data_IF_250236920139
#
_entry.id   IF_250236920139
#
_cell.length_a   1.000
_cell.length_b   1.000
_cell.length_c   1.000
_cell.angle_alpha   90.00
_cell.angle_beta   90.00
_cell.angle_gamma   90.00
#
_symmetry.space_group_name_H-M   'P 1'
#
loop_
_entity.id
_entity.type
_entity.pdbx_description
1 polymer ?
#
# COMPACT_ATOMS: atom_id res chain seq x y z
N UNK A 1 -8.28 -7.12 -59.82
CA UNK A 1 -7.52 -8.74 -59.73
C UNK A 1 -5.98 -7.99 -59.11
N UNK A 2 -5.77 -8.09 -57.19
CA UNK A 2 -6.74 -9.51 -56.52
C UNK A 2 -7.01 -8.36 -55.27
N UNK A 3 -8.09 -8.54 -55.00
CA UNK A 3 -8.70 -7.68 -53.46
C UNK A 3 -8.41 -8.95 -52.29
N UNK A 4 -7.93 -8.69 -50.93
CA UNK A 4 -7.58 -9.52 -50.25
C UNK A 4 -7.94 -8.57 -49.23
N UNK A 5 -9.19 -8.88 -48.19
CA UNK A 5 -10.11 -8.39 -46.82
C UNK A 5 -9.47 -9.20 -46.33
N UNK A 6 -8.83 -8.45 -45.42
CA UNK A 6 -7.98 -9.26 -44.32
C UNK A 6 -9.20 -9.06 -43.10
N UNK A 7 -9.73 -9.78 -42.39
CA UNK A 7 -11.12 -10.05 -41.23
C UNK A 7 -10.36 -10.87 -40.52
N UNK A 8 -10.22 -9.92 -39.32
CA UNK A 8 -9.52 -10.75 -38.01
C UNK A 8 -10.37 -10.74 -36.92
N UNK A 9 -11.04 -12.35 -37.14
CA UNK A 9 -12.04 -12.93 -36.43
C UNK A 9 -11.60 -12.83 -34.81
N UNK A 10 -11.77 -12.11 -34.09
CA UNK A 10 -12.08 -12.10 -32.78
C UNK A 10 -12.72 -13.44 -32.38
N UNK A 11 -12.25 -14.43 -31.70
CA UNK A 11 -13.34 -15.15 -31.28
C UNK A 11 -12.99 -15.30 -29.76
N UNK A 12 -14.31 -14.65 -28.91
CA UNK A 12 -14.65 -14.94 -27.29
C UNK A 12 -15.91 -15.67 -27.72
N UNK A 13 -15.54 -16.35 -26.88
CA UNK A 13 -16.85 -17.12 -26.44
C UNK A 13 -17.81 -16.92 -25.41
N UNK A 14 -19.26 -16.45 -26.19
CA UNK A 14 -20.30 -15.76 -25.72
C UNK A 14 -20.64 -17.37 -25.05
N UNK A 15 -20.87 -17.92 -23.51
CA UNK A 15 -21.77 -18.39 -22.81
C UNK A 15 -23.16 -17.86 -22.38
N UNK A 16 -23.69 -18.20 -23.38
CA UNK A 16 -25.15 -17.63 -23.04
C UNK A 16 -26.11 -19.23 -22.86
N UNK A 17 -26.75 -19.58 -21.61
CA UNK A 17 -27.55 -20.53 -21.38
C UNK A 17 -28.32 -20.24 -20.27
N UNK A 18 -29.27 -19.38 -20.34
CA UNK A 18 -30.67 -18.86 -19.45
C UNK A 18 -31.17 -20.46 -19.46
N UNK A 19 -31.03 -21.10 -18.21
CA UNK A 19 -31.98 -22.11 -17.59
C UNK A 19 -32.79 -22.07 -16.39
N UNK A 20 -34.07 -21.44 -16.75
CA UNK A 20 -35.33 -20.81 -15.35
C UNK A 20 -35.84 -22.65 -14.84
N UNK A 21 -35.05 -23.39 -14.02
CA UNK A 21 -36.03 -24.45 -13.53
C UNK A 21 -36.73 -23.61 -11.77
N UNK A 22 -37.99 -23.50 -11.74
CA UNK A 22 -39.12 -22.79 -10.71
C UNK A 22 -39.14 -24.16 -9.65
N UNK A 23 -38.81 -23.81 -8.35
CA UNK A 23 -39.37 -24.63 -6.87
C UNK A 23 -39.95 -25.45 -6.83
N UNK A 24 -39.79 -26.56 -5.62
CA UNK A 24 -40.57 -27.39 -5.24
C UNK A 24 -39.85 -27.07 -3.44
N UNK A 25 -40.57 -26.47 -2.64
CA UNK A 25 -40.06 -25.97 -1.09
C UNK A 25 -40.20 -27.62 -0.63
N UNK A 26 -39.17 -27.79 0.57
CA UNK A 26 -39.77 -27.93 1.61
C UNK A 26 -38.53 -27.87 2.73
N UNK A 27 -39.37 -27.11 4.02
CA UNK A 27 -38.96 -26.43 5.21
C UNK A 27 -37.49 -27.67 5.91
N UNK A 28 -36.97 -26.38 5.99
CA UNK A 28 -36.09 -26.77 7.35
C UNK A 28 -36.27 -25.29 8.42
N UNK A 29 -36.56 -25.33 9.39
CA UNK A 29 -36.59 -23.93 10.44
C UNK A 29 -35.80 -24.50 11.13
N UNK A 30 -34.42 -23.40 11.08
CA UNK A 30 -34.07 -22.48 12.49
C UNK A 30 -33.93 -20.61 12.59
N UNK A 31 -34.53 -20.45 13.72
CA UNK A 31 -34.72 -18.83 14.15
C UNK A 31 -34.03 -17.90 13.22
N UNK A 32 -34.72 -17.12 13.25
CA UNK A 32 -34.12 -15.56 13.16
C UNK A 32 -34.10 -15.20 14.38
N UNK A 33 -32.60 -15.04 14.98
CA UNK A 33 -31.79 -14.17 16.03
C UNK A 33 -32.18 -12.39 15.69
N UNK A 34 -32.96 -11.79 16.43
CA UNK A 34 -32.35 -10.52 16.13
C UNK A 34 -31.34 -9.86 16.91
N UNK A 35 -30.50 -9.69 16.60
CA UNK A 35 -29.23 -9.09 17.91
C UNK A 35 -29.36 -7.15 18.13
N UNK A 36 -30.11 -7.09 18.97
CA UNK A 36 -30.44 -5.82 19.85
C UNK A 36 -28.72 -5.52 19.64
N UNK A 37 -28.78 -4.22 19.66
CA UNK A 37 -27.43 -3.34 19.82
C UNK A 37 -27.30 -2.58 21.29
N UNK A 38 -26.68 -3.34 22.00
CA UNK A 38 -26.28 -2.94 23.60
C UNK A 38 -24.97 -3.38 23.42
N UNK A 39 -23.88 -2.37 24.18
CA UNK A 39 -22.74 -2.20 24.27
C UNK A 39 -22.24 -2.74 25.03
N UNK A 40 -21.49 -3.76 24.89
CA UNK A 40 -20.35 -4.63 25.20
C UNK A 40 -19.25 -3.83 26.15
N UNK A 41 -19.35 -4.30 27.23
CA UNK A 41 -17.95 -4.41 27.95
C UNK A 41 -16.87 -4.90 27.24
N UNK A 42 -15.51 -5.14 27.83
CA UNK A 42 -14.28 -5.05 27.02
C UNK A 42 -14.06 -6.75 27.73
N UNK A 43 -14.26 -7.57 27.47
CA UNK A 43 -13.88 -8.83 27.83
C UNK A 43 -12.61 -8.89 27.63
N UNK A 44 -11.76 -9.60 28.25
CA UNK A 44 -10.39 -9.81 27.78
C UNK A 44 -10.32 -11.03 27.20
N UNK A 45 -10.41 -11.45 25.53
CA UNK A 45 -10.47 -12.50 25.15
C UNK A 45 -8.91 -12.76 24.77
N UNK A 46 -8.92 -13.98 25.75
CA UNK A 46 -7.19 -14.73 25.50
C UNK A 46 -7.51 -14.79 24.21
N UNK A 47 -5.77 -14.14 23.74
CA UNK A 47 -5.87 -14.57 22.04
C UNK A 47 -5.11 -16.03 21.67
N UNK A 48 -5.94 -16.58 21.14
CA UNK A 48 -5.97 -18.01 20.46
C UNK A 48 -4.39 -17.52 19.06
N UNK A 49 -3.33 -18.01 19.62
CA UNK A 49 -2.36 -18.43 18.53
C UNK A 49 -3.07 -19.34 17.87
N UNK A 50 -3.86 -19.09 17.09
CA UNK A 50 -3.85 -20.06 15.53
C UNK A 50 -2.86 -20.01 14.60
N UNK A 51 -1.83 -20.91 14.60
CA UNK A 51 -0.72 -21.13 14.34
C UNK A 51 -1.25 -22.01 12.73
N UNK A 52 -2.08 -21.98 12.56
CA UNK A 52 -2.54 -22.61 10.86
C UNK A 52 -1.45 -22.16 9.80
N UNK A 53 -1.30 -23.18 9.20
CA UNK A 53 -0.97 -22.86 8.14
C UNK A 53 -1.21 -22.25 7.00
N UNK A 54 -2.52 -21.99 6.83
CA UNK A 54 -3.59 -20.96 6.40
C UNK A 54 -3.52 -19.53 6.86
N UNK A 55 -3.09 -19.20 7.93
CA UNK A 55 -2.97 -17.98 8.47
C UNK A 55 -1.51 -17.59 8.76
N UNK A 56 -0.76 -18.43 8.29
CA UNK A 56 1.10 -17.92 9.11
C UNK A 56 1.78 -18.43 7.63
N UNK A 57 1.33 -19.31 7.25
CA UNK A 57 2.54 -19.98 6.22
C UNK A 57 2.21 -19.25 4.51
N UNK A 58 3.76 -18.87 4.28
CA UNK A 58 3.59 -18.64 2.98
C UNK A 58 3.87 -19.83 1.77
N UNK A 59 3.34 -20.95 2.42
CA UNK A 59 2.32 -21.78 1.63
C UNK A 59 1.27 -21.39 1.15
N UNK A 60 0.17 -20.81 2.13
CA UNK A 60 -1.18 -20.06 1.53
C UNK A 60 -1.32 -19.70 0.33
N UNK A 61 -2.29 -19.92 -0.25
CA UNK A 61 -2.40 -19.01 -1.36
C UNK A 61 -3.28 -17.61 -0.64
N UNK A 62 -3.18 -16.35 -0.81
CA UNK A 62 -3.63 -15.28 -0.54
C UNK A 62 -4.80 -15.37 -0.33
N UNK A 63 -5.70 -14.46 1.04
CA UNK A 63 -6.81 -15.20 1.31
C UNK A 63 -7.64 -14.00 1.28
N UNK A 64 -8.18 -13.29 -0.20
CA UNK A 64 -8.60 -12.22 -0.32
C UNK A 64 -9.77 -11.75 0.28
N UNK A 65 -10.71 -12.57 0.63
CA UNK A 65 -11.90 -13.01 1.16
C UNK A 65 -11.66 -12.55 2.72
N UNK A 66 -10.85 -12.73 3.27
CA UNK A 66 -10.86 -12.56 4.97
C UNK A 66 -10.07 -11.36 5.14
N UNK A 67 -8.88 -10.49 4.19
CA UNK A 67 -8.24 -9.83 4.16
C UNK A 67 -8.42 -8.30 3.36
N UNK A 68 -9.24 -8.19 2.74
CA UNK A 68 -10.20 -7.07 1.69
C UNK A 68 -11.80 -7.68 2.02
N UNK A 69 -12.01 -7.80 2.55
CA UNK A 69 -13.56 -7.98 2.38
C UNK A 69 -14.33 -6.96 1.98
N UNK A 70 -15.03 -6.77 0.92
CA UNK A 70 -16.03 -5.49 1.13
C UNK A 70 -17.63 -5.45 1.44
N UNK A 71 -17.92 -6.08 2.38
CA UNK A 71 -19.19 -6.16 3.30
C UNK A 71 -19.12 -5.82 4.42
N UNK A 72 -17.95 -6.11 5.27
CA UNK A 72 -17.67 -5.66 6.77
C UNK A 72 -16.24 -4.63 7.21
N UNK A 73 -16.48 -3.86 7.66
CA UNK A 73 -15.03 -3.51 8.24
C UNK A 73 -14.58 -4.36 9.47
N UNK A 74 -13.39 -4.84 9.38
CA UNK A 74 -12.48 -5.62 9.84
C UNK A 74 -11.82 -4.56 11.02
N UNK A 75 -11.48 -5.46 12.22
CA UNK A 75 -11.02 -5.34 13.65
C UNK A 75 -9.54 -5.53 13.70
N UNK A 76 -8.64 -4.85 13.73
CA UNK A 76 -7.17 -5.05 14.09
C UNK A 76 -6.27 -4.59 15.01
N UNK A 77 -6.04 -5.09 16.06
CA UNK A 77 -5.15 -4.71 17.27
C UNK A 77 -3.87 -5.11 17.16
N UNK A 78 -3.09 -3.77 17.38
CA UNK A 78 -1.59 -3.75 17.06
C UNK A 78 -0.97 -3.09 18.88
N UNK A 79 -0.28 -4.40 18.87
CA UNK A 79 0.70 -4.45 20.58
C UNK A 79 2.07 -4.01 20.37
N UNK A 80 2.55 -3.04 21.05
CA UNK A 80 3.92 -2.21 20.29
C UNK A 80 4.68 -2.10 22.19
N UNK A 81 5.86 -2.95 21.89
CA UNK A 81 6.15 -2.61 23.29
C UNK A 81 6.17 -0.84 24.17
N UNK A 82 6.20 -0.48 24.78
CA UNK A 82 6.80 0.72 25.69
C UNK A 82 7.90 1.43 24.98
N UNK A 83 8.77 0.48 24.94
CA UNK A 83 10.40 0.90 24.34
C UNK A 83 10.76 0.64 22.95
N UNK A 84 9.77 -0.24 22.66
CA UNK A 84 9.53 0.30 20.71
C UNK A 84 8.57 1.31 20.04
N UNK A 85 8.01 1.72 21.03
CA UNK A 85 6.90 2.89 20.73
C UNK A 85 8.13 3.98 21.15
N UNK A 86 8.79 4.14 22.40
CA UNK A 86 9.75 5.14 22.32
C UNK A 86 10.51 5.63 21.58
N UNK A 87 11.40 4.24 20.41
CA UNK A 87 12.01 4.40 19.50
C UNK A 87 11.21 4.96 18.31
N UNK A 88 10.53 4.68 18.29
CA UNK A 88 9.63 5.19 16.71
C UNK A 88 9.07 6.68 17.09
N UNK A 89 9.15 6.99 18.03
CA UNK A 89 8.63 8.52 18.46
C UNK A 89 10.18 8.91 18.24
N UNK A 90 11.24 8.57 19.09
CA UNK A 90 12.38 9.37 19.02
C UNK A 90 12.84 9.69 17.73
N UNK A 91 13.10 8.44 16.46
CA UNK A 91 12.78 8.74 15.25
C UNK A 91 12.32 9.51 14.61
N UNK A 92 10.87 10.05 14.79
CA UNK A 92 10.01 11.19 13.58
C UNK A 92 10.44 12.08 14.87
N UNK A 93 10.72 12.11 15.75
CA UNK A 93 11.16 13.49 16.39
C UNK A 93 12.76 13.86 15.69
N UNK A 94 13.47 13.23 15.66
CA UNK A 94 14.78 13.38 14.90
C UNK A 94 14.47 13.69 13.60
N UNK A 95 13.55 13.34 13.01
CA UNK A 95 13.10 13.39 11.12
C UNK A 95 12.16 14.75 11.09
N UNK A 96 11.48 14.67 12.20
CA UNK A 96 10.67 16.35 11.88
C UNK A 96 10.00 17.27 12.97
N UNK A 97 10.72 16.99 14.05
CA UNK A 97 10.27 17.77 15.45
C UNK A 97 9.63 17.60 16.34
N UNK A 98 9.48 17.60 17.21
CA UNK A 98 8.18 17.39 18.06
C UNK A 98 6.92 17.05 18.09
N UNK A 99 6.51 16.05 18.73
CA UNK A 99 4.97 16.10 18.04
C UNK A 99 4.20 16.64 18.50
N UNK A 100 3.18 17.22 17.49
CA UNK A 100 2.20 18.01 17.51
C UNK A 100 2.55 19.87 18.01
N UNK A 101 4.25 20.06 17.67
CA UNK A 101 4.51 21.36 17.55
C UNK A 101 4.48 21.62 15.69
N UNK A 102 2.95 22.01 15.51
CA UNK A 102 3.42 22.79 14.11
C UNK A 102 4.17 23.73 13.90
N UNK A 103 4.69 24.12 12.91
CA UNK A 103 6.00 25.14 12.77
C UNK A 103 5.98 26.06 14.18
N UNK A 104 6.76 25.84 14.80
CA UNK A 104 7.30 27.01 15.91
C UNK A 104 8.14 28.50 15.10
N UNK A 105 6.81 28.79 14.80
CA UNK A 105 7.72 30.46 14.55
C UNK A 105 9.05 30.50 13.14
N UNK A 106 8.61 30.33 12.01
CA UNK A 106 8.74 31.68 11.22
C UNK A 106 8.19 32.97 11.80
N UNK A 107 8.49 33.32 12.28
CA UNK A 107 7.80 34.86 13.01
C UNK A 107 7.67 35.71 11.35
N UNK A 108 6.90 36.26 11.21
CA UNK A 108 6.65 37.21 10.21
C UNK A 108 7.50 38.63 10.84
N UNK A 109 8.76 38.09 10.55
CA UNK A 109 9.88 39.61 10.94
C UNK A 109 11.53 39.17 11.29
N UNK A 110 12.30 38.54 10.74
CA UNK A 110 13.58 38.60 10.51
C UNK A 110 14.04 39.49 8.92
N UNK A 111 13.69 40.59 8.86
CA UNK A 111 14.35 41.09 7.76
C UNK A 111 15.91 40.56 7.90
N UNK A 112 16.21 40.37 6.18
CA UNK A 112 18.04 39.77 6.46
C UNK A 112 18.69 40.73 6.99
N UNK A 113 20.05 39.86 7.61
CA UNK A 113 21.13 41.04 7.82
C UNK A 113 21.39 40.01 6.46
N UNK A 114 21.67 41.76 6.00
CA UNK A 114 22.67 41.69 4.76
C UNK A 114 24.22 41.60 4.60
N UNK A 115 24.20 40.33 4.18
CA UNK A 115 25.91 39.54 4.26
C UNK A 115 26.18 37.91 3.82
N UNK A 116 24.78 37.18 4.18
CA UNK A 116 25.15 36.20 3.50
C UNK A 116 25.66 35.49 2.13
N UNK A 117 26.78 35.04 2.16
CA UNK A 117 27.57 34.31 0.58
C UNK A 117 26.28 33.87 0.25
N UNK A 118 26.46 34.04 -1.19
CA UNK A 118 25.29 33.14 -1.85
C UNK A 118 25.92 31.70 -2.12
N UNK A 119 26.84 31.53 -1.58
CA UNK A 119 27.87 29.96 -2.27
C UNK A 119 27.39 28.88 -1.03
N UNK A 120 26.96 29.13 0.12
CA UNK A 120 26.73 27.57 0.99
C UNK A 120 24.92 27.58 0.78
N UNK A 121 24.29 26.44 -0.12
CA UNK A 121 23.73 25.81 0.36
C UNK A 121 23.54 25.39 1.93
N UNK A 122 22.97 26.24 3.19
CA UNK A 122 22.89 25.89 4.37
C UNK A 122 22.20 24.60 4.37
N UNK A 123 22.79 23.53 4.63
CA UNK A 123 21.70 22.07 4.94
C UNK A 123 20.57 22.54 5.49
N UNK A 124 19.33 22.83 5.54
CA UNK A 124 18.20 23.21 6.48
C UNK A 124 18.01 21.56 6.91
N UNK A 125 18.76 20.96 8.38
CA UNK A 125 18.55 20.30 8.30
C UNK A 125 17.02 20.10 9.04
N UNK A 126 16.18 18.74 8.49
CA UNK A 126 14.71 19.44 9.17
C UNK A 126 13.28 19.33 7.95
N UNK A 127 14.30 19.71 6.92
CA UNK A 127 12.89 19.73 5.63
C UNK A 127 12.59 18.36 4.72
N UNK A 128 13.72 17.55 4.70
CA UNK A 128 13.48 15.85 4.19
C UNK A 128 14.20 15.17 4.80
N UNK A 129 13.87 14.37 5.06
CA UNK A 129 14.29 12.99 5.36
C UNK A 129 14.14 12.38 4.28
N UNK A 130 15.00 11.87 3.35
CA UNK A 130 15.01 10.77 2.35
C UNK A 130 15.29 9.30 2.66
N UNK A 131 15.05 9.14 4.45
CA UNK A 131 14.91 7.60 5.05
C UNK A 131 13.43 7.81 5.23
N UNK A 132 13.52 6.29 5.18
CA UNK A 132 11.55 5.79 5.84
C UNK A 132 12.28 5.63 7.19
N UNK A 133 11.02 5.78 8.24
CA UNK A 133 10.84 5.32 9.45
C UNK A 133 10.97 4.08 10.10
N UNK A 134 11.61 3.77 11.37
CA UNK A 134 12.56 3.00 11.76
C UNK A 134 10.93 1.72 12.17
N UNK A 135 11.92 0.35 11.87
CA UNK A 135 10.67 -0.47 12.11
C UNK A 135 11.30 -1.05 13.40
N UNK A 136 9.86 -1.63 14.13
CA UNK A 136 9.91 -1.92 15.40
C UNK A 136 9.18 -3.48 15.36
N UNK A 137 9.37 -4.14 15.75
CA UNK A 137 8.50 -5.26 16.15
C UNK A 137 7.39 -5.10 17.05
N UNK A 138 6.62 -5.90 16.58
CA UNK A 138 5.36 -5.82 17.43
C UNK A 138 4.12 -6.80 17.21
N UNK A 139 3.36 -7.13 18.27
CA UNK A 139 2.37 -8.52 17.66
C UNK A 139 1.02 -7.72 17.50
N UNK A 140 0.47 -8.43 16.65
CA UNK A 140 -0.85 -7.75 15.72
C UNK A 140 -1.80 -9.29 15.72
N UNK A 141 -2.90 -8.99 16.36
CA UNK A 141 -4.25 -9.50 16.88
C UNK A 141 -5.10 -9.22 15.29
N UNK A 142 -5.92 -10.22 15.08
CA UNK A 142 -6.94 -10.45 13.65
C UNK A 142 -7.82 -11.15 14.17
N UNK A 143 -9.10 -11.25 14.37
CA UNK A 143 -10.47 -12.50 14.05
C UNK A 143 -10.07 -13.59 15.53
N UNK A 144 -9.30 -13.10 16.35
CA UNK A 144 -9.10 -13.97 17.52
C UNK A 144 -7.66 -14.69 17.23
N UNK A 145 -7.03 -14.53 16.19
CA UNK A 145 -5.44 -14.99 15.51
C UNK A 145 -4.85 -14.19 16.12
N UNK A 146 -2.91 -14.25 16.09
CA UNK A 146 -1.95 -13.45 16.78
C UNK A 146 -0.70 -13.64 15.55
N UNK A 147 -0.24 -12.69 15.08
CA UNK A 147 1.34 -12.84 14.98
C UNK A 147 2.29 -11.92 15.37
N UNK A 148 3.45 -12.69 15.78
CA UNK A 148 4.68 -12.39 16.40
C UNK A 148 5.36 -11.40 16.11
N UNK A 149 6.05 -10.66 16.37
CA UNK A 149 7.53 -9.70 15.86
C UNK A 149 7.05 -9.06 14.38
N UNK A 150 5.87 -8.95 14.20
CA UNK A 150 5.74 -7.97 13.21
C UNK A 150 6.21 -6.85 12.90
N UNK A 151 6.88 -6.90 11.61
CA UNK A 151 7.54 -5.27 11.64
C UNK A 151 6.43 -4.09 11.23
N UNK A 152 6.52 -3.19 12.02
CA UNK A 152 5.73 -1.98 12.16
C UNK A 152 6.66 -0.54 11.86
N UNK A 153 6.08 0.56 10.75
CA UNK A 153 6.88 1.58 10.98
C UNK A 153 5.85 2.62 10.55
N UNK A 154 5.70 3.55 10.95
CA UNK A 154 5.16 4.87 10.28
C UNK A 154 5.60 4.76 8.75
N UNK A 155 4.42 5.52 8.15
CA UNK A 155 4.72 5.25 6.31
C UNK A 155 4.23 6.37 5.71
N UNK A 156 4.49 7.05 4.85
CA UNK A 156 4.14 8.40 4.16
C UNK A 156 5.19 9.19 4.41
N UNK A 157 5.23 10.23 3.44
CA UNK A 157 5.94 11.65 2.84
C UNK A 157 5.00 12.59 3.64
N UNK A 158 4.81 13.35 2.78
CA UNK A 158 3.61 14.76 3.36
C UNK A 158 2.81 14.37 4.67
N UNK A 159 1.91 13.47 4.45
CA UNK A 159 0.97 12.94 5.36
C UNK A 159 1.39 12.22 6.42
N UNK A 160 2.69 12.17 6.58
CA UNK A 160 3.08 11.82 8.07
C UNK A 160 3.48 12.14 8.76
N UNK A 161 4.22 13.49 8.00
CA UNK A 161 4.82 14.87 8.17
C UNK A 161 3.81 15.34 8.93
N UNK A 162 2.68 15.84 7.94
CA UNK A 162 1.49 16.64 8.29
C UNK A 162 0.80 16.27 9.77
N UNK A 163 0.22 15.30 9.87
CA UNK A 163 -0.27 14.20 11.23
C UNK A 163 0.57 14.45 12.29
N UNK A 164 2.33 14.07 12.70
CA UNK A 164 3.19 14.08 13.46
C UNK A 164 3.04 15.42 13.98
N UNK A 165 3.21 16.60 12.70
CA UNK A 165 2.70 17.89 13.16
C UNK A 165 1.27 18.30 13.64
N UNK A 166 0.60 18.17 13.31
CA UNK A 166 -0.36 18.35 14.00
C UNK A 166 -0.90 17.40 15.74
N UNK A 167 -0.06 16.35 15.85
CA UNK A 167 0.12 16.16 16.78
C UNK A 167 -1.18 14.65 16.84
N UNK A 168 -0.94 14.40 15.71
CA UNK A 168 -2.05 13.18 15.41
C UNK A 168 -1.50 12.36 14.86
N UNK A 169 -1.43 10.65 15.80
CA UNK A 169 -1.33 9.68 15.69
C UNK A 169 -2.22 8.37 14.54
N UNK A 170 -3.53 9.35 14.05
CA UNK A 170 -3.39 8.94 12.80
C UNK A 170 -2.53 8.67 11.18
N UNK A 171 -1.77 8.04 11.48
CA UNK A 171 -0.75 8.22 10.42
C UNK A 171 -0.32 6.88 9.42
N UNK A 172 -0.43 6.55 8.51
CA UNK A 172 -0.18 5.84 7.78
C UNK A 172 0.63 4.46 8.83
N UNK A 173 0.76 3.31 8.63
CA UNK A 173 1.75 2.37 8.62
C UNK A 173 1.96 1.50 7.72
N UNK A 174 3.00 0.94 7.75
CA UNK A 174 3.62 -0.37 6.97
C UNK A 174 3.94 -1.42 7.90
N UNK A 175 3.16 -2.54 7.36
CA UNK A 175 3.85 -4.02 8.42
C UNK A 175 4.13 -4.90 7.02
N UNK A 176 5.05 -5.78 7.40
CA UNK A 176 5.52 -6.52 7.43
C UNK A 176 5.82 -7.73 8.29
N UNK A 177 5.52 -8.90 7.90
CA UNK A 177 5.33 -10.04 8.54
C UNK A 177 6.43 -10.86 8.67
N UNK A 178 7.43 -11.00 8.01
CA UNK A 178 8.99 -11.80 8.10
C UNK A 178 10.02 -10.82 8.28
N UNK A 179 9.77 -9.19 8.58
CA UNK A 179 10.42 -8.40 8.58
C UNK A 179 11.54 -8.73 9.69
N UNK A 180 11.77 -9.51 10.73
CA UNK A 180 12.87 -9.74 11.84
C UNK A 180 12.91 -11.34 11.85
N UNK A 181 12.87 -12.08 10.62
CA UNK A 181 13.11 -13.17 10.75
C UNK A 181 14.63 -14.04 10.90
N UNK A 182 15.45 -13.06 10.84
CA UNK A 182 16.60 -13.12 10.67
C UNK A 182 16.80 -13.33 12.33
N UNK A 183 16.16 -12.61 12.57
CA UNK A 183 16.61 -11.77 14.56
C UNK A 183 15.35 -13.08 15.21
N UNK A 184 14.58 -13.36 14.74
CA UNK A 184 13.28 -14.13 15.37
C UNK A 184 12.83 -15.14 14.18
N UNK A 185 13.53 -16.56 14.34
CA UNK A 185 13.92 -17.71 13.39
C UNK A 185 12.58 -18.24 13.23
N UNK A 186 11.67 -18.06 14.78
CA UNK A 186 10.21 -18.26 14.74
C UNK A 186 9.09 -18.19 13.62
N UNK A 187 9.52 -16.91 13.01
CA UNK A 187 8.65 -16.16 12.36
C UNK A 187 9.12 -16.26 11.14
N UNK A 188 9.80 -16.97 10.37
CA UNK A 188 10.37 -17.32 9.22
C UNK A 188 9.20 -17.50 7.98
N UNK A 189 9.16 -16.33 7.03
CA UNK A 189 8.59 -16.56 6.27
C UNK A 189 6.74 -16.55 6.66
N UNK A 190 6.34 -15.79 7.94
CA UNK A 190 5.52 -15.35 8.65
C UNK A 190 4.27 -14.44 7.68
N UNK A 191 3.65 -14.88 6.86
CA UNK A 191 2.39 -14.19 6.29
C UNK A 191 0.82 -13.88 7.17
N UNK A 192 0.60 -12.93 6.28
CA UNK A 192 -0.51 -12.63 7.47
C UNK A 192 -1.92 -13.00 5.94
N UNK A 193 -2.30 -14.15 6.60
CA UNK A 193 -3.45 -14.92 5.45
C UNK A 193 -2.79 -14.97 3.91
N UNK A 194 -1.51 -15.34 3.54
CA UNK A 194 -0.73 -15.14 2.63
C UNK A 194 0.01 -14.05 2.14
N UNK A 195 -0.47 -12.97 2.82
CA UNK A 195 0.27 -11.42 2.58
C UNK A 195 1.43 -11.64 3.24
N UNK A 196 2.69 -11.11 2.42
CA UNK A 196 3.70 -10.32 3.65
C UNK A 196 3.99 -9.14 3.96
N UNK A 197 3.29 -8.48 2.88
CA UNK A 197 3.30 -6.87 3.19
C UNK A 197 2.09 -6.28 2.86
N UNK A 198 1.65 -5.12 4.31
CA UNK A 198 0.66 -4.96 4.27
C UNK A 198 0.56 -3.18 4.68
N UNK A 199 -0.26 -2.09 3.89
CA UNK A 199 -0.03 -0.85 4.12
C UNK A 199 -1.52 -0.25 4.93
N UNK A 200 -1.63 -0.16 6.05
CA UNK A 200 -2.71 0.64 6.21
C UNK A 200 -2.62 2.45 6.41
N UNK A 201 -3.69 2.58 5.57
CA UNK A 201 -3.81 4.33 5.09
C UNK A 201 -4.50 4.76 6.47
N UNK A 202 -4.04 6.09 6.93
CA UNK A 202 -4.89 6.74 7.67
C UNK A 202 -5.82 7.82 7.07
N UNK A 203 -5.39 7.97 5.55
CA UNK A 203 -6.21 8.54 4.89
C UNK A 203 -5.64 10.37 5.08
N UNK A 204 -5.36 10.68 5.56
CA UNK A 204 -4.82 12.32 5.87
C UNK A 204 -5.47 12.69 4.56
N UNK A 205 -5.81 14.08 5.28
CA UNK A 205 -6.58 15.10 3.81
C UNK A 205 -7.46 14.56 3.06
N UNK A 206 -8.10 12.93 3.75
CA UNK A 206 -9.77 12.69 2.89
C UNK A 206 -10.71 12.53 3.80
N UNK A 207 -11.72 13.99 3.86
CA UNK A 207 -12.34 13.92 4.68
C UNK A 207 -13.74 12.76 4.75
N UNK A 208 -13.48 12.35 3.52
CA UNK A 208 -14.71 11.16 3.59
C UNK A 208 -13.81 9.93 3.87
N UNK A 209 -12.94 9.48 4.03
CA UNK A 209 -12.31 8.32 3.73
C UNK A 209 -12.03 6.94 3.01
N UNK A 210 -13.10 8.08 1.95
CA UNK A 210 -13.52 6.74 0.49
C UNK A 210 -12.39 6.64 -0.24
N UNK A 211 -11.61 7.53 -0.54
CA UNK A 211 -11.11 7.67 -1.91
C UNK A 211 -10.37 6.65 -2.40
N UNK A 212 -9.32 6.21 -1.31
CA UNK A 212 -8.47 5.27 -1.27
C UNK A 212 -8.99 3.82 -1.11
N UNK A 213 -10.12 3.75 -0.71
CA UNK A 213 -10.82 2.81 -0.90
C UNK A 213 -11.75 2.33 -1.84
N UNK A 214 -12.35 3.13 -2.88
CA UNK A 214 -13.09 2.69 -3.97
C UNK A 214 -12.12 3.15 -4.91
N UNK A 215 -10.80 3.66 -5.56
CA UNK A 215 -10.53 4.18 -6.71
C UNK A 215 -9.57 3.12 -6.85
N UNK A 216 -9.12 1.98 -6.34
CA UNK A 216 -8.71 0.96 -6.69
C UNK A 216 -9.51 0.01 -7.63
N UNK A 217 -10.53 -0.34 -6.65
CA UNK A 217 -12.05 -1.11 -7.37
C UNK A 217 -12.33 -0.76 -8.68
N UNK A 218 -12.23 0.93 -9.02
CA UNK A 218 -13.04 1.23 -9.98
C UNK A 218 -11.50 1.23 -11.08
N UNK A 219 -10.44 0.99 -10.44
CA UNK A 219 -9.34 0.71 -11.66
C UNK A 219 -9.46 -0.84 -11.93
N UNK A 220 -9.78 -1.87 -11.37
CA UNK A 220 -9.88 -3.44 -11.06
C UNK A 220 -10.95 -3.59 -12.79
N UNK A 221 -11.72 -2.64 -12.27
CA UNK A 221 -13.20 -2.67 -12.83
C UNK A 221 -13.07 -2.30 -14.07
N UNK A 222 -12.03 -1.45 -14.96
CA UNK A 222 -11.34 -0.70 -16.04
C UNK A 222 -10.34 -1.43 -16.35
N UNK A 223 -10.37 -2.34 -16.27
CA UNK A 223 -9.01 -3.35 -16.28
C UNK A 223 -7.70 -2.72 -16.14
N UNK A 224 -7.19 -1.86 -15.51
CA UNK A 224 -5.94 -1.25 -15.04
C UNK A 224 -5.48 -2.02 -13.51
N UNK A 225 -4.43 -2.90 -13.41
CA UNK A 225 -4.26 -3.74 -12.49
C UNK A 225 -3.79 -2.40 -11.07
N UNK A 226 -4.63 -2.65 -9.71
CA UNK A 226 -4.45 -1.86 -8.74
C UNK A 226 -4.91 -2.75 -8.00
N UNK A 227 -4.13 -2.10 -6.83
CA UNK A 227 -4.24 -2.87 -5.01
C UNK A 227 -5.39 -3.31 -4.28
N UNK A 228 -6.24 -4.21 -3.85
CA UNK A 228 -7.15 -4.17 -2.96
C UNK A 228 -7.25 -4.09 -2.03
N UNK A 229 -8.71 -3.73 -1.75
CA UNK A 229 -8.83 -2.29 -0.19
C UNK A 229 -9.74 -2.81 0.43
N UNK A 230 -9.44 -2.50 2.06
CA UNK A 230 -10.80 -2.77 2.80
C UNK A 230 -10.22 -1.81 4.23
N UNK A 231 -11.41 -1.44 4.86
CA UNK A 231 -11.62 -0.83 5.82
C UNK A 231 -11.71 -1.68 7.02
N UNK A 232 -10.34 -1.54 7.99
CA UNK A 232 -10.00 -1.54 9.45
C UNK A 232 -10.16 -0.57 10.42
N UNK A 233 -10.98 -0.78 11.65
CA UNK A 233 -10.62 -0.68 12.82
C UNK A 233 -9.35 -0.55 13.30
N UNK A 234 -8.39 0.21 13.64
CA UNK A 234 -7.03 0.38 14.63
C UNK A 234 -6.83 0.49 15.61
N UNK A 235 -6.45 -0.61 16.34
CA UNK A 235 -6.37 -0.26 17.87
C UNK A 235 -5.13 -0.56 18.08
N UNK A 236 -4.05 0.25 18.31
CA UNK A 236 -2.65 0.44 19.31
C UNK A 236 -2.74 0.34 20.54
N UNK A 237 -1.98 -0.83 21.06
CA UNK A 237 -1.84 -0.60 22.18
C UNK A 237 -0.35 -0.32 22.44
N UNK A 238 0.39 0.83 23.34
CA UNK A 238 1.85 1.16 23.32
C UNK A 238 1.86 1.01 25.14
N UNK A 239 1.20 0.63 25.88
CA UNK A 239 1.84 0.23 27.35
C UNK A 239 0.45 0.64 27.92
N UNK A 240 -0.46 0.90 27.81
CA UNK A 240 -1.57 1.26 28.41
C UNK A 240 -3.08 0.80 27.93
N UNK A 241 -2.66 -0.32 27.49
CA UNK A 241 -4.01 -0.68 26.69
C UNK A 241 -4.48 -0.30 25.80
N UNK A 242 -5.19 -1.29 24.62
CA UNK A 242 -5.38 -1.03 23.39
C UNK A 242 -6.46 0.38 22.99
N UNK A 243 -5.61 1.49 22.27
CA UNK A 243 -6.46 2.85 22.53
C UNK A 243 -6.56 2.55 20.63
N UNK A 244 -7.71 3.27 20.67
CA UNK A 244 -8.50 3.58 19.13
C UNK A 244 -8.03 4.62 18.39
N UNK A 245 -7.23 3.97 17.24
CA UNK A 245 -6.27 4.87 16.23
C UNK A 245 -7.31 5.65 15.09
N UNK A 246 -8.74 4.91 14.96
CA UNK A 246 -9.47 5.14 13.85
C UNK A 246 -9.91 3.94 12.96
N UNK A 247 -10.56 4.48 12.14
CA UNK A 247 -10.78 4.11 10.82
C UNK A 247 -9.26 4.25 9.61
N UNK A 248 -8.93 2.79 9.36
CA UNK A 248 -7.94 2.91 8.24
C UNK A 248 -8.62 2.10 6.91
N UNK A 249 -8.13 2.77 6.20
CA UNK A 249 -8.22 1.71 4.84
C UNK A 249 -6.91 0.52 4.48
N UNK A 250 -7.19 -0.95 4.31
CA UNK A 250 -5.98 -1.82 4.44
C UNK A 250 -6.01 -1.88 2.60
N UNK A 251 -4.71 -1.96 2.18
CA UNK A 251 -4.00 -1.47 0.90
C UNK A 251 -2.92 -2.46 0.96
N UNK A 252 -3.62 -3.88 -0.40
CA UNK A 252 -2.63 -4.76 -0.42
C UNK A 252 -1.30 -4.01 -0.73
N UNK A 253 -0.11 -4.70 -1.00
CA UNK A 253 1.12 -4.22 -1.10
C UNK A 253 1.85 -4.28 -2.58
N UNK A 254 2.10 -3.68 -3.44
CA UNK A 254 2.43 -4.56 -4.80
C UNK A 254 3.44 -4.98 -5.29
N UNK A 255 4.16 -4.68 -4.50
CA UNK A 255 5.84 -5.34 -4.43
C UNK A 255 5.51 -7.06 -3.64
N UNK A 256 4.35 -7.34 -3.42
CA UNK A 256 3.93 -8.71 -2.80
C UNK A 256 3.25 -9.31 -3.64
N UNK A 257 1.85 -9.66 -3.23
CA UNK A 257 0.92 -10.21 -4.09
C UNK A 257 0.28 -9.76 -5.46
N UNK A 258 0.36 -8.46 -5.33
CA UNK A 258 -0.47 -7.91 -6.74
C UNK A 258 0.19 -8.14 -8.04
N UNK A 259 1.47 -7.73 -8.39
CA UNK A 259 2.36 -8.87 -9.17
C UNK A 259 1.93 -9.95 -9.77
N UNK A 260 2.18 -10.96 -8.92
CA UNK A 260 2.07 -11.97 -8.76
C UNK A 260 0.56 -12.89 -9.52
N UNK A 261 -0.68 -11.82 -9.13
CA UNK A 261 -2.18 -12.32 -8.81
C UNK A 261 -2.65 -11.35 -10.21
N UNK A 262 -2.23 -10.35 -10.43
CA UNK A 262 -2.64 -9.65 -11.76
C UNK A 262 -2.00 -9.50 -13.07
N UNK A 263 -0.90 -9.64 -12.94
CA UNK A 263 -0.02 -10.30 -14.20
C UNK A 263 0.22 -11.38 -14.35
N UNK A 264 0.31 -11.71 -15.81
CA UNK A 264 0.70 -13.20 -16.48
C UNK A 264 2.37 -13.29 -16.06
N UNK A 265 2.83 -12.45 -16.30
CA UNK A 265 4.45 -12.66 -15.93
C UNK A 265 5.16 -11.32 -14.73
N UNK A 266 5.59 -12.21 -14.00
CA UNK A 266 6.06 -11.63 -12.46
C UNK A 266 7.19 -11.34 -12.57
N UNK A 267 8.16 -11.41 -13.68
CA UNK A 267 9.58 -11.33 -13.39
C UNK A 267 9.91 -10.13 -13.83
N UNK A 268 9.27 -9.17 -14.12
CA UNK A 268 9.77 -7.71 -14.82
C UNK A 268 10.16 -6.90 -13.47
N UNK A 269 10.34 -5.49 -13.73
CA UNK A 269 10.64 -4.19 -12.71
C UNK A 269 9.37 -4.13 -12.30
N UNK A 270 9.39 -3.93 -11.11
CA UNK A 270 8.38 -2.80 -10.31
C UNK A 270 8.95 -1.74 -10.18
N UNK A 271 8.61 -0.52 -10.68
CA UNK A 271 9.39 0.73 -10.12
C UNK A 271 8.24 1.48 -9.24
N UNK A 272 8.94 2.19 -8.30
CA UNK A 272 7.75 3.57 -7.39
C UNK A 272 9.17 4.78 -8.03
N UNK A 273 8.23 5.42 -8.94
CA UNK A 273 8.77 6.81 -9.26
C UNK A 273 8.38 7.92 -8.69
N UNK A 274 9.71 8.64 -8.70
CA UNK A 274 9.59 9.75 -8.03
C UNK A 274 10.41 11.05 -8.91
N UNK A 275 9.99 11.84 -8.38
CA UNK A 275 11.20 13.14 -9.18
C UNK A 275 10.36 13.39 -10.07
N UNK A 276 11.26 14.01 -11.31
CA UNK A 276 11.03 14.85 -12.32
C UNK A 276 10.47 13.37 -13.70
N UNK A 277 11.62 12.59 -13.31
CA UNK A 277 11.76 11.74 -14.48
C UNK A 277 10.64 10.77 -14.07
N UNK A 278 9.73 10.59 -12.95
CA UNK A 278 8.31 10.30 -13.32
C UNK A 278 7.29 10.83 -13.95
N UNK A 279 7.50 12.00 -14.67
CA UNK A 279 6.40 13.02 -15.44
C UNK A 279 6.68 12.21 -16.84
N UNK A 280 7.70 11.49 -17.24
CA UNK A 280 7.75 10.92 -18.77
C UNK A 280 7.64 11.74 -19.96
N UNK A 281 8.57 13.25 -19.44
CA UNK A 281 8.60 14.88 -20.45
C UNK A 281 9.55 14.62 -20.90
N UNK A 282 9.96 15.17 -22.31
CA UNK A 282 11.03 14.90 -22.72
C UNK A 282 12.33 15.95 -22.06
N UNK A 283 12.92 14.94 -22.16
CA UNK A 283 14.75 15.40 -21.29
C UNK A 283 14.33 15.88 -20.17
N UNK A 284 13.57 15.04 -19.39
CA UNK A 284 13.70 14.63 -17.95
C UNK A 284 13.84 13.32 -17.56
N UNK A 285 14.19 12.47 -18.56
CA UNK A 285 14.79 11.21 -18.00
C UNK A 285 16.07 11.39 -16.81
N UNK A 286 15.75 10.26 -15.60
CA UNK A 286 17.03 10.15 -15.05
C UNK A 286 16.40 8.73 -14.44
N UNK A 287 17.46 7.75 -13.80
CA UNK A 287 17.51 6.76 -13.09
C UNK A 287 17.58 6.74 -11.78
N UNK A 288 17.59 7.63 -10.94
CA UNK A 288 17.62 7.99 -9.44
C UNK A 288 15.72 8.51 -9.48
N UNK A 289 14.97 8.88 -10.23
CA UNK A 289 13.59 9.18 -10.74
C UNK A 289 13.03 7.33 -10.61
N UNK A 290 13.48 6.60 -11.09
CA UNK A 290 13.18 5.39 -10.58
C UNK A 290 13.70 3.79 -9.99
N UNK A 291 12.93 4.15 -8.76
CA UNK A 291 13.66 3.31 -7.90
C UNK A 291 12.84 1.99 -7.89
N UNK A 292 13.84 0.72 -7.35
CA UNK A 292 13.43 -0.61 -8.18
C UNK A 292 12.66 -1.21 -6.86
N UNK A 293 12.20 -2.04 -7.03
CA UNK A 293 11.15 -2.74 -5.49
C UNK A 293 11.12 -4.24 -6.45
N UNK A 294 11.63 -4.41 -7.08
CA UNK A 294 11.68 -5.77 -7.43
C UNK A 294 13.16 -5.64 -8.51
N UNK A 295 13.46 -7.25 -8.55
CA UNK A 295 15.14 -6.95 -8.79
C UNK A 295 16.15 -5.81 -8.93
N UNK A 296 16.51 -5.35 -7.00
CA UNK A 296 17.12 -4.17 -7.15
C UNK A 296 18.91 -4.21 -7.06
N UNK A 297 18.83 -5.61 -7.10
CA UNK A 297 20.75 -6.18 -7.24
C UNK A 297 20.88 -6.13 -8.68
N UNK A 298 19.68 -6.10 -9.56
CA UNK A 298 20.28 -5.67 -11.19
C UNK A 298 19.96 -4.26 -11.25
N UNK A 299 21.01 -3.84 -12.12
CA UNK A 299 21.58 -2.26 -12.53
C UNK A 299 20.89 -2.55 -14.21
N UNK A 300 19.80 -2.21 -14.41
CA UNK A 300 19.20 -2.82 -15.77
C UNK A 300 17.82 -1.66 -15.48
N UNK A 301 17.68 -1.13 -16.37
CA UNK A 301 16.95 0.25 -16.78
C UNK A 301 16.08 0.58 -18.26
N UNK A 302 17.11 -0.65 -18.99
CA UNK A 302 16.61 -0.97 -20.46
C UNK A 302 15.35 -0.44 -20.66
N UNK A 303 14.35 -1.19 -19.91
CA UNK A 303 12.87 -1.08 -20.41
C UNK A 303 12.36 0.28 -20.22
N UNK A 304 12.65 1.43 -19.09
CA UNK A 304 12.19 2.59 -18.92
C UNK A 304 12.45 3.78 -19.74
N UNK A 305 14.17 2.79 -20.29
CA UNK A 305 15.30 4.04 -21.12
C UNK A 305 14.23 3.95 -22.74
N UNK A 306 13.87 2.53 -23.03
CA UNK A 306 13.07 2.59 -24.03
C UNK A 306 11.74 3.18 -24.18
N UNK A 307 11.00 2.70 -23.08
CA UNK A 307 9.90 3.84 -23.18
C UNK A 307 9.94 5.00 -23.14
N UNK A 308 11.10 5.45 -22.79
CA UNK A 308 11.43 7.50 -22.67
C UNK A 308 12.03 7.33 -24.19
N UNK A 309 12.81 6.75 -24.91
CA UNK A 309 12.95 7.09 -26.13
C UNK A 309 11.61 6.74 -27.47
N UNK A 310 11.28 5.80 -27.46
CA UNK A 310 9.73 5.81 -28.14
C UNK A 310 8.87 7.00 -28.03
N UNK A 311 8.58 7.15 -26.60
CA UNK A 311 7.40 8.16 -26.44
C UNK A 311 8.00 9.25 -27.02
N UNK A 312 9.60 9.87 -27.04
CA UNK A 312 9.78 11.08 -27.73
C UNK A 312 10.60 10.83 -28.95
N UNK A 313 10.80 10.02 -29.78
CA UNK A 313 10.83 9.55 -31.37
C UNK A 313 10.42 10.56 -31.91
N UNK A 314 11.10 11.27 -32.93
CA UNK A 314 10.44 11.82 -33.95
C UNK A 314 9.85 11.24 -34.96
N UNK A 315 9.76 10.00 -34.67
CA UNK A 315 8.84 9.16 -35.62
C UNK A 315 7.42 9.67 -35.08
N UNK A 316 7.06 10.25 -34.20
CA UNK A 316 5.74 10.22 -33.58
C UNK A 316 5.42 11.11 -34.59
N UNK A 317 5.83 12.00 -35.39
CA UNK A 317 5.90 13.14 -36.46
C UNK A 317 5.81 12.75 -37.84
N UNK A 318 6.85 11.76 -37.91
CA UNK A 318 7.24 11.80 -39.15
C UNK A 318 6.78 10.48 -40.03
N UNK A 319 6.77 9.30 -39.16
CA UNK A 319 5.19 8.60 -39.36
C UNK A 319 4.73 7.84 -38.15
N UNK A 320 3.42 8.27 -38.17
CA UNK A 320 2.63 8.12 -36.58
C UNK A 320 2.15 6.50 -36.60
N UNK A 321 1.77 5.78 -37.85
CA UNK A 321 1.53 4.32 -37.42
C UNK A 321 2.88 3.72 -37.14
N UNK A 322 4.02 3.90 -37.55
CA UNK A 322 5.15 2.55 -36.70
C UNK A 322 5.23 3.16 -35.86
N UNK A 323 5.13 4.42 -35.24
CA UNK A 323 5.28 5.21 -33.72
C UNK A 323 4.34 4.23 -32.99
N UNK A 324 3.49 4.13 -33.21
CA UNK A 324 2.15 3.49 -32.38
C UNK A 324 2.46 1.96 -32.46
N UNK A 325 2.47 1.06 -33.41
CA UNK A 325 2.98 -0.13 -33.07
C UNK A 325 4.50 -0.72 -32.61
N UNK A 326 5.27 0.34 -32.36
CA UNK A 326 6.72 0.24 -31.74
C UNK A 326 6.24 0.57 -29.85
N UNK A 327 5.61 1.79 -29.67
CA UNK A 327 4.72 2.17 -28.75
C UNK A 327 4.05 0.74 -27.37
N UNK A 328 3.08 0.20 -28.42
CA UNK A 328 1.99 -0.68 -28.52
C UNK A 328 2.94 -2.33 -27.72
N UNK A 329 4.40 -2.41 -28.24
CA UNK A 329 5.07 -3.47 -28.18
C UNK A 329 5.68 -3.20 -26.92
N UNK A 330 5.74 -2.27 -25.74
CA UNK A 330 6.29 -2.06 -24.97
C UNK A 330 5.47 -1.26 -23.56
N UNK A 331 3.82 -1.15 -24.00
CA UNK A 331 3.39 -0.23 -22.92
C UNK A 331 1.84 -1.16 -23.47
N UNK A 332 1.03 -1.59 -22.46
CA UNK A 332 -0.37 -1.66 -22.54
C UNK A 332 -0.76 -0.47 -22.68
N UNK A 333 -1.59 0.05 -23.80
CA UNK A 333 -2.19 1.11 -24.16
C UNK A 333 -3.99 0.81 -24.62
#
# INVERSE_FOLDING_TARGET
>A
MITGEYQIRRSIPRISSLVLVLAICTFCNCMIAVADATNGEGTEQAIGIDMSDAAHSSKAEPNYEVVFPADRVNIMTITITPGDWEKMRENMTEMYGEFGEGISGGGPGQAGEPGGNPGERQKIVGMFSEVDPVYVPADVSFEGVGWQNVGIRFKGFNSLQGAWREGSYKISLKLNFDKFEDEFPEIKNQRFYGFDELNLQGNFNDDSLLREMVVPSIFRESGVPAPYTAFYRLYVDYGDGPKYFGVYTMVEAVEDTLIETQFADDSGNLYKPEGNGATFAAGTFDRDSFEKKTNEDEADWSDVETLYAVLHSDMRLSNPVKWRAELEEILDV
#
